data_IF_974084436822
#
_entry.id   IF_974084436822
#
_cell.length_a   1.000
_cell.length_b   1.000
_cell.length_c   1.000
_cell.angle_alpha   90.00
_cell.angle_beta   90.00
_cell.angle_gamma   90.00
#
_symmetry.space_group_name_H-M   'P 1'
#
loop_
_entity.id
_entity.type
_entity.pdbx_description
1 polymer ?
#
# COMPACT_ATOMS: atom_id res chain seq x y z
N UNK A 1 45.07 16.44 56.24
CA UNK A 1 43.96 16.66 55.41
C UNK A 1 44.13 15.90 53.99
N UNK A 2 43.78 14.80 54.07
CA UNK A 2 43.50 13.93 52.86
C UNK A 2 42.18 13.96 51.71
N UNK A 3 42.03 15.18 50.63
CA UNK A 3 40.95 14.93 50.23
C UNK A 3 41.07 13.73 48.99
N UNK A 4 40.01 12.98 48.93
CA UNK A 4 39.96 12.08 48.23
C UNK A 4 38.80 12.10 46.98
N UNK A 5 39.17 12.15 45.89
CA UNK A 5 38.75 11.88 45.13
C UNK A 5 37.91 10.92 44.21
N UNK A 6 36.65 10.89 43.88
CA UNK A 6 35.59 10.30 43.57
C UNK A 6 35.64 9.93 42.10
N UNK A 7 36.06 8.92 41.86
CA UNK A 7 36.21 8.55 40.09
C UNK A 7 34.34 8.24 39.74
N UNK A 8 33.83 9.02 38.95
CA UNK A 8 32.40 8.77 38.57
C UNK A 8 32.59 7.96 37.45
N UNK A 9 32.92 6.64 37.72
CA UNK A 9 32.36 5.38 36.67
C UNK A 9 31.04 5.72 35.20
N UNK A 10 31.22 6.22 34.02
CA UNK A 10 30.16 6.53 33.43
C UNK A 10 30.33 4.90 32.58
N UNK A 11 29.47 4.12 32.91
CA UNK A 11 28.67 3.42 32.15
C UNK A 11 28.08 3.27 30.83
N UNK A 12 28.53 3.36 29.91
CA UNK A 12 28.30 3.17 28.79
C UNK A 12 27.33 1.97 28.53
N UNK A 13 25.93 2.23 27.98
CA UNK A 13 25.18 1.65 27.68
C UNK A 13 24.98 1.15 26.23
N UNK A 14 25.70 0.12 26.10
CA UNK A 14 25.58 0.12 24.50
C UNK A 14 24.12 -0.31 24.43
N UNK A 15 23.53 0.28 23.47
CA UNK A 15 21.85 -0.43 22.83
C UNK A 15 22.21 -0.97 21.73
N UNK A 16 22.34 -2.19 21.57
CA UNK A 16 22.85 -3.74 20.82
C UNK A 16 21.44 -3.13 19.94
N UNK A 17 21.66 -2.84 18.66
CA UNK A 17 20.30 -2.80 17.84
C UNK A 17 20.31 -4.43 17.47
N UNK A 18 19.60 -4.92 17.72
CA UNK A 18 19.31 -6.61 17.75
C UNK A 18 18.90 -6.01 15.94
N UNK A 19 19.55 -6.43 15.19
CA UNK A 19 19.49 -6.91 13.88
C UNK A 19 18.80 -8.54 13.69
N UNK A 20 17.25 -7.85 13.66
CA UNK A 20 16.50 -9.06 13.05
C UNK A 20 17.02 -9.77 11.68
N UNK A 21 16.86 -11.16 12.15
CA UNK A 21 17.47 -12.13 10.95
C UNK A 21 16.87 -11.95 9.56
N UNK A 22 17.08 -11.91 8.22
CA UNK A 22 16.26 -11.51 7.03
C UNK A 22 15.12 -12.58 6.96
N UNK A 23 13.88 -12.11 6.56
CA UNK A 23 13.11 -13.06 6.19
C UNK A 23 13.27 -14.29 5.21
N UNK A 24 12.85 -15.68 5.41
CA UNK A 24 13.39 -16.34 4.46
C UNK A 24 12.34 -16.49 3.50
N UNK A 25 13.14 -16.71 2.17
CA UNK A 25 12.38 -16.69 0.55
C UNK A 25 11.74 -18.11 0.60
N UNK A 26 12.51 -18.74 1.35
CA UNK A 26 11.60 -20.32 0.73
C UNK A 26 9.42 -19.94 0.68
N UNK A 27 9.26 -19.61 1.52
CA UNK A 27 8.19 -19.41 1.69
C UNK A 27 7.16 -18.48 0.40
N UNK A 28 8.16 -17.66 0.12
CA UNK A 28 7.53 -16.59 -1.16
C UNK A 28 8.00 -17.18 -2.44
N UNK A 29 8.85 -18.12 -2.83
CA UNK A 29 9.02 -18.60 -3.69
C UNK A 29 7.93 -19.56 -3.81
N UNK A 30 7.81 -20.28 -3.14
CA UNK A 30 6.79 -20.98 -3.02
C UNK A 30 5.41 -21.22 -3.83
N UNK A 31 5.24 -19.84 -2.83
CA UNK A 31 4.02 -18.95 -2.93
C UNK A 31 3.87 -18.50 -4.61
N UNK A 32 4.65 -18.39 -5.17
CA UNK A 32 4.98 -17.27 -6.46
C UNK A 32 5.18 -18.46 -7.44
N UNK A 33 5.33 -19.79 -7.38
CA UNK A 33 6.04 -20.05 -8.32
C UNK A 33 5.10 -20.55 -9.72
N UNK A 34 3.68 -20.59 -9.58
CA UNK A 34 3.08 -20.21 -10.71
C UNK A 34 2.18 -19.26 -10.96
N UNK A 35 3.20 -17.86 -10.48
CA UNK A 35 2.25 -16.90 -10.76
C UNK A 35 3.59 -15.65 -11.73
N UNK A 36 3.14 -15.74 -12.43
CA UNK A 36 3.76 -14.60 -13.52
C UNK A 36 3.57 -12.53 -12.63
N UNK A 37 4.99 -12.43 -12.19
CA UNK A 37 4.87 -11.07 -11.67
C UNK A 37 5.89 -11.20 -10.20
N UNK A 38 5.71 -10.21 -9.11
CA UNK A 38 6.68 -9.81 -8.62
C UNK A 38 6.13 -9.65 -7.27
N UNK A 39 6.60 -10.36 -6.18
CA UNK A 39 6.65 -10.06 -4.65
C UNK A 39 7.80 -9.14 -4.20
N UNK A 40 7.53 -8.02 -3.47
CA UNK A 40 8.98 -7.49 -2.51
C UNK A 40 8.23 -7.28 -1.08
N UNK A 41 8.50 -7.36 -0.40
CA UNK A 41 8.74 -7.21 1.31
C UNK A 41 9.88 -6.82 1.98
N UNK A 42 9.81 -5.26 2.51
CA UNK A 42 10.67 -4.48 2.81
C UNK A 42 10.42 -4.36 4.63
N UNK A 43 11.43 -4.49 5.19
CA UNK A 43 11.39 -4.46 7.07
C UNK A 43 11.50 -2.59 7.33
N UNK A 44 10.38 -2.46 8.19
CA UNK A 44 10.37 -0.85 8.01
C UNK A 44 11.64 -0.38 8.88
N UNK A 45 11.81 -0.69 9.82
CA UNK A 45 13.14 -0.76 10.83
C UNK A 45 14.50 -0.78 9.89
N UNK A 46 14.86 -2.03 10.01
CA UNK A 46 16.23 -1.89 8.92
C UNK A 46 15.88 -1.56 7.72
N UNK A 47 15.02 -1.52 6.80
CA UNK A 47 15.10 -1.01 5.57
C UNK A 47 15.78 -2.36 4.50
N UNK A 48 15.55 -3.67 5.36
CA UNK A 48 16.15 -5.13 4.69
C UNK A 48 15.22 -5.30 3.48
N UNK A 49 14.88 -5.42 2.28
CA UNK A 49 14.54 -6.11 1.40
C UNK A 49 14.78 -7.79 1.18
N UNK A 50 13.21 -8.28 1.39
CA UNK A 50 13.29 -9.48 0.27
C UNK A 50 12.02 -9.46 -0.93
N UNK A 51 12.87 -10.09 -1.64
CA UNK A 51 12.04 -9.97 -3.28
C UNK A 51 12.27 -10.77 -4.00
N UNK A 52 10.99 -11.36 -4.41
CA UNK A 52 11.20 -12.78 -5.16
C UNK A 52 11.70 -12.95 -6.70
N UNK A 53 11.49 -11.40 -7.71
CA UNK A 53 12.06 -11.25 -8.85
C UNK A 53 12.73 -9.94 -9.06
N UNK A 54 13.91 -9.36 -8.48
CA UNK A 54 14.55 -8.16 -8.37
C UNK A 54 14.09 -7.58 -9.78
N UNK A 55 13.88 -7.85 -10.81
CA UNK A 55 14.19 -7.66 -12.40
C UNK A 55 12.52 -7.10 -12.41
N UNK A 56 11.57 -7.95 -12.23
CA UNK A 56 10.42 -7.65 -12.11
C UNK A 56 9.74 -6.87 -10.84
N UNK A 57 10.47 -6.70 -9.96
CA UNK A 57 9.93 -5.77 -8.76
C UNK A 57 10.66 -4.00 -8.95
N UNK A 58 11.53 -4.15 -10.01
CA UNK A 58 12.20 -3.22 -10.60
C UNK A 58 10.96 -2.17 -11.84
N UNK A 59 10.53 -3.60 -12.42
CA UNK A 59 9.86 -3.39 -13.65
C UNK A 59 8.21 -1.95 -13.71
N UNK A 60 8.34 -1.26 -14.28
CA UNK A 60 7.26 -0.28 -13.68
C UNK A 60 6.12 -0.82 -14.67
N UNK A 61 4.99 -0.12 -13.78
CA UNK A 61 3.70 -1.09 -13.85
C UNK A 61 2.38 0.07 -13.84
N UNK A 62 1.05 0.16 -14.12
CA UNK A 62 0.22 1.19 -13.50
C UNK A 62 -0.27 0.96 -12.33
N UNK A 63 0.07 2.14 -11.83
CA UNK A 63 -0.64 1.36 -10.18
C UNK A 63 -2.14 0.82 -10.03
N UNK A 64 -2.81 1.23 -11.34
CA UNK A 64 -3.92 0.68 -10.96
C UNK A 64 -5.12 1.83 -9.45
N UNK A 65 -6.18 0.90 -9.07
CA UNK A 65 -6.55 1.47 -8.18
C UNK A 65 -5.96 1.49 -6.56
N UNK A 66 -4.29 1.11 -6.27
CA UNK A 66 -3.26 1.29 -5.48
C UNK A 66 -3.24 2.55 -5.13
N UNK A 67 -3.11 3.50 -6.31
CA UNK A 67 -3.37 5.33 -6.43
C UNK A 67 -3.91 5.82 -5.57
N UNK A 68 -5.23 4.98 -5.21
CA UNK A 68 -6.17 5.46 -4.38
C UNK A 68 -5.63 6.06 -2.92
N UNK A 69 -4.52 5.18 -2.42
CA UNK A 69 -3.87 5.44 -1.39
C UNK A 69 -3.28 6.60 -1.09
N UNK A 70 -2.76 6.72 -2.28
CA UNK A 70 -2.22 8.69 -2.66
C UNK A 70 -3.18 9.22 -2.64
N UNK A 71 -4.10 8.78 -3.46
CA UNK A 71 -4.88 10.49 -3.41
C UNK A 71 -6.11 10.46 -2.54
N UNK A 72 -6.18 9.30 -1.31
CA UNK A 72 -6.93 9.52 -0.19
C UNK A 72 -6.31 10.53 0.88
N UNK A 73 -4.94 10.17 0.72
CA UNK A 73 -3.40 10.97 1.92
C UNK A 73 -3.78 12.64 1.22
N UNK A 74 -3.57 12.53 0.12
CA UNK A 74 -3.31 13.87 -0.17
C UNK A 74 -4.52 14.40 -0.47
N UNK A 75 -5.78 14.09 -0.39
CA UNK A 75 -7.47 14.79 -0.15
C UNK A 75 -7.01 15.01 1.50
N UNK A 76 -6.68 14.25 2.21
CA UNK A 76 -6.57 14.50 3.79
C UNK A 76 -5.26 15.53 4.43
N UNK A 77 -4.23 15.73 3.08
CA UNK A 77 -3.45 16.62 3.62
C UNK A 77 -3.72 17.98 3.11
N UNK A 78 -4.65 18.12 2.27
CA UNK A 78 -5.36 19.75 1.61
C UNK A 78 -6.49 19.35 2.23
N UNK A 79 -7.17 19.32 3.10
CA UNK A 79 -8.47 19.29 4.23
C UNK A 79 -9.38 19.35 3.25
N UNK A 80 -9.65 18.97 1.82
CA UNK A 80 -10.84 17.88 1.26
C UNK A 80 -11.13 16.83 1.70
N UNK A 81 -10.77 15.83 2.42
CA UNK A 81 -11.16 14.72 3.48
C UNK A 81 -10.65 15.13 4.80
N UNK A 82 -11.89 14.88 5.69
CA UNK A 82 -11.45 14.65 6.92
C UNK A 82 -11.43 13.78 8.16
N UNK A 83 -12.55 12.90 7.32
CA UNK A 83 -12.86 11.41 8.52
C UNK A 83 -13.41 10.11 7.27
N UNK A 84 -12.66 9.14 8.37
CA UNK A 84 -13.39 7.82 7.20
C UNK A 84 -15.07 7.55 6.94
N UNK A 85 -15.46 8.33 7.81
CA UNK A 85 -17.01 8.18 8.10
C UNK A 85 -17.71 9.60 6.96
N UNK A 86 -16.89 10.50 6.50
CA UNK A 86 -17.50 11.20 6.33
C UNK A 86 -18.36 11.05 4.59
N UNK A 87 -19.27 11.82 4.33
CA UNK A 87 -20.12 11.86 3.03
C UNK A 87 -19.18 11.72 2.16
N UNK A 88 -18.45 11.25 0.99
CA UNK A 88 -17.89 11.47 0.07
C UNK A 88 -18.18 11.06 -1.34
N UNK A 89 -18.93 10.29 -1.80
CA UNK A 89 -19.31 10.03 -2.93
C UNK A 89 -20.93 9.84 -2.85
N UNK A 90 -21.53 11.29 -3.55
CA UNK A 90 -23.36 11.10 -4.03
C UNK A 90 -23.21 10.12 -5.11
N UNK A 91 -24.00 8.99 -5.36
CA UNK A 91 -24.42 8.57 -6.72
C UNK A 91 -25.05 9.09 -7.44
N UNK A 92 -24.48 9.53 -8.66
CA UNK A 92 -25.13 9.72 -10.00
C UNK A 92 -26.50 8.90 -10.26
N UNK A 93 -26.93 8.45 -9.84
CA UNK A 93 -28.28 7.43 -10.83
C UNK A 93 -27.45 6.63 -11.96
N UNK A 94 -26.06 6.88 -12.12
CA UNK A 94 -25.59 5.52 -13.80
C UNK A 94 -25.55 4.40 -12.35
N UNK A 95 -26.27 3.27 -13.43
CA UNK A 95 -25.48 2.18 -12.66
C UNK A 95 -24.32 1.53 -13.74
N UNK A 96 -23.71 0.93 -12.68
CA UNK A 96 -22.19 0.51 -12.94
C UNK A 96 -22.35 -1.03 -12.99
N UNK A 97 -20.97 -1.74 -13.62
CA UNK A 97 -21.39 -2.90 -13.16
C UNK A 97 -20.84 -3.36 -12.04
N UNK A 98 -20.32 -2.56 -11.00
CA UNK A 98 -19.56 -2.84 -9.82
C UNK A 98 -20.82 -2.32 -8.78
N UNK A 99 -21.80 -3.24 -8.45
CA UNK A 99 -23.17 -2.92 -7.31
C UNK A 99 -22.56 -1.94 -6.41
N UNK A 100 -21.46 -2.09 -5.74
CA UNK A 100 -21.48 -1.32 -4.87
C UNK A 100 -21.26 0.31 -4.87
N UNK A 101 -20.67 0.46 -6.24
CA UNK A 101 -20.53 1.81 -6.66
C UNK A 101 -22.15 2.72 -7.30
N UNK A 102 -23.32 1.90 -6.84
CA UNK A 102 -24.58 2.62 -7.14
C UNK A 102 -25.15 2.75 -6.08
N UNK A 103 -24.86 3.31 -5.35
CA UNK A 103 -25.41 3.99 -3.83
C UNK A 103 -23.91 5.29 -3.22
N UNK A 104 -24.74 5.80 -2.43
CA UNK A 104 -23.59 6.92 -1.56
C UNK A 104 -22.93 6.51 -0.86
N UNK A 105 -21.75 6.75 -0.77
CA UNK A 105 -20.73 5.96 0.27
C UNK A 105 -20.01 7.20 0.63
N UNK A 106 -19.87 6.79 2.16
CA UNK A 106 -19.27 7.38 3.34
C UNK A 106 -16.89 7.00 2.38
N UNK A 107 -16.31 7.74 2.77
CA UNK A 107 -14.84 7.59 2.68
C UNK A 107 -14.61 6.30 2.52
N UNK A 108 -14.63 5.76 3.47
CA UNK A 108 -14.32 4.04 4.23
C UNK A 108 -14.98 2.90 3.04
N UNK A 109 -15.92 3.07 2.76
CA UNK A 109 -16.98 1.98 1.90
C UNK A 109 -16.09 2.50 0.51
N UNK A 110 -16.41 3.48 0.22
CA UNK A 110 -15.97 4.11 -1.37
C UNK A 110 -14.22 3.68 -1.91
N UNK A 111 -13.29 3.63 -0.40
CA UNK A 111 -12.45 3.20 -0.35
C UNK A 111 -11.82 1.94 -0.71
N UNK A 112 -13.12 0.68 0.17
CA UNK A 112 -12.99 -0.33 0.39
C UNK A 112 -13.34 -0.95 -1.10
N UNK A 113 -14.75 -0.31 -1.34
CA UNK A 113 -15.12 -0.81 -2.44
C UNK A 113 -14.60 -0.40 -3.88
N UNK A 114 -13.51 0.57 -3.67
CA UNK A 114 -11.97 0.53 -5.13
C UNK A 114 -13.21 1.66 -5.65
N UNK A 115 -14.01 2.46 -5.61
CA UNK A 115 -15.00 3.34 -6.02
C UNK A 115 -14.87 4.22 -7.04
N UNK A 116 -14.20 4.20 -8.28
CA UNK A 116 -13.47 4.72 -9.52
C UNK A 116 -14.13 5.96 -9.15
N UNK A 117 -15.43 6.35 -9.60
CA UNK A 117 -16.25 7.42 -9.92
C UNK A 117 -15.68 8.33 -8.52
N UNK A 118 -15.90 7.96 -7.28
CA UNK A 118 -15.27 8.61 -6.38
C UNK A 118 -14.40 9.46 -6.59
N UNK A 119 -12.72 8.52 -6.47
CA UNK A 119 -11.54 8.91 -6.89
C UNK A 119 -11.39 9.76 -8.24
N UNK A 120 -12.29 9.89 -8.85
CA UNK A 120 -11.78 10.50 -9.76
C UNK A 120 -12.41 11.99 -9.76
N UNK A 121 -13.68 12.16 -8.93
CA UNK A 121 -14.07 13.23 -8.29
C UNK A 121 -12.89 13.98 -7.53
N UNK A 122 -12.61 13.42 -6.68
CA UNK A 122 -11.59 13.24 -5.57
C UNK A 122 -9.92 14.41 -6.23
N UNK A 123 -10.08 13.60 -7.21
CA UNK A 123 -8.24 13.96 -8.43
C UNK A 123 -9.23 14.92 -8.77
N UNK A 124 -9.72 15.53 -9.27
CA UNK A 124 -10.89 17.13 -9.91
C UNK A 124 -10.62 18.00 -9.08
N UNK A 125 -11.28 17.69 -7.65
CA UNK A 125 -11.12 18.33 -6.66
C UNK A 125 -9.70 19.09 -5.85
N UNK A 126 -8.94 17.87 -6.09
CA UNK A 126 -7.29 18.31 -5.91
C UNK A 126 -6.88 19.67 -6.74
N UNK A 127 -7.08 19.27 -7.77
CA UNK A 127 -6.74 19.81 -9.50
C UNK A 127 -5.24 19.38 -9.45
N UNK A 128 -5.06 19.82 -10.79
CA UNK A 128 -3.40 19.47 -11.40
C UNK A 128 -2.41 19.97 -10.74
N UNK A 129 -2.26 21.43 -10.27
CA UNK A 129 -1.06 22.02 -9.50
C UNK A 129 -0.91 20.99 -8.39
N UNK A 130 -1.73 20.85 -7.24
CA UNK A 130 -1.73 20.13 -6.10
C UNK A 130 -1.58 18.62 -6.19
N UNK A 131 -2.15 17.95 -7.65
CA UNK A 131 -1.46 16.58 -7.65
C UNK A 131 -0.27 16.45 -8.29
N UNK A 132 0.25 17.54 -8.80
CA UNK A 132 1.56 17.31 -9.67
C UNK A 132 2.37 17.84 -8.82
N UNK A 133 2.47 18.73 -7.97
CA UNK A 133 3.23 19.28 -6.36
C UNK A 133 3.71 17.92 -5.50
N UNK A 134 2.53 17.03 -5.69
CA UNK A 134 2.18 15.96 -4.68
C UNK A 134 3.51 14.84 -4.89
N UNK A 135 3.18 14.16 -5.99
CA UNK A 135 3.40 13.86 -6.92
C UNK A 135 5.36 13.86 -7.38
N UNK A 136 5.91 15.11 -6.84
CA UNK A 136 7.03 15.85 -6.90
C UNK A 136 7.42 15.32 -5.31
N UNK A 137 6.73 15.81 -4.66
CA UNK A 137 7.11 15.60 -2.88
C UNK A 137 7.36 14.37 -2.74
N UNK A 138 6.02 13.24 -3.01
CA UNK A 138 6.47 12.04 -2.77
C UNK A 138 7.40 11.17 -3.39
N UNK A 139 7.88 11.89 -4.33
CA UNK A 139 8.32 11.04 -5.56
C UNK A 139 7.77 9.96 -6.31
N UNK A 140 6.60 9.66 -6.38
CA UNK A 140 5.24 9.03 -7.05
C UNK A 140 6.13 8.31 -8.50
N UNK A 141 7.16 7.12 -8.68
CA UNK A 141 6.91 6.98 -9.92
C UNK A 141 7.40 7.18 -11.31
N UNK A 142 7.14 7.57 -12.48
CA UNK A 142 7.59 8.60 -13.36
C UNK A 142 6.27 9.81 -13.29
N UNK A 143 5.90 10.53 -12.68
CA UNK A 143 5.16 11.36 -12.37
C UNK A 143 4.12 11.82 -13.57
N UNK A 144 3.86 10.68 -14.40
CA UNK A 144 2.82 11.39 -15.81
C UNK A 144 1.98 11.14 -15.80
N UNK A 145 1.18 12.39 -15.34
CA UNK A 145 -0.47 13.07 -15.80
C UNK A 145 -1.18 12.89 -16.66
N UNK A 146 -0.04 12.82 -17.57
CA UNK A 146 -0.86 13.36 -19.18
C UNK A 146 -1.75 13.04 -19.68
N UNK A 147 -2.15 11.65 -19.46
CA UNK A 147 -3.86 11.22 -19.76
C UNK A 147 -4.65 11.81 -19.09
N UNK A 148 -4.72 12.49 -18.42
CA UNK A 148 -5.79 13.49 -18.11
C UNK A 148 -5.96 13.35 -16.22
N UNK A 149 -6.15 13.98 -15.46
CA UNK A 149 -6.04 14.12 -14.12
C UNK A 149 -7.05 12.99 -13.25
N UNK A 150 -8.01 12.48 -13.76
CA UNK A 150 -9.25 11.59 -13.37
C UNK A 150 -8.98 10.57 -13.82
N UNK A 151 -8.04 10.29 -14.92
CA UNK A 151 -7.42 8.72 -15.72
C UNK A 151 -6.17 8.23 -15.37
N UNK A 152 -5.80 9.25 -15.02
CA UNK A 152 -3.90 8.50 -15.25
C UNK A 152 -3.59 7.67 -14.55
N UNK A 153 -3.87 7.21 -13.71
CA UNK A 153 -3.47 5.95 -12.77
C UNK A 153 -4.65 4.57 -13.07
N UNK A 154 -5.34 4.98 -14.25
CA UNK A 154 -6.26 3.86 -14.42
C UNK A 154 -5.88 3.32 -15.76
N UNK A 155 -5.06 2.08 -16.59
CA UNK A 155 -4.84 1.76 -17.73
C UNK A 155 -6.00 1.14 -18.53
N UNK A 156 -5.70 2.23 -19.95
CA UNK A 156 -6.59 1.66 -20.74
C UNK A 156 -5.98 1.94 -22.16
N UNK A 157 -6.76 0.85 -23.55
CA UNK A 157 -5.83 0.77 -24.52
C UNK A 157 -5.63 2.25 -25.14
N UNK A 158 -4.15 2.45 -25.13
CA UNK A 158 -3.10 3.47 -26.00
C UNK A 158 -3.24 4.93 -24.65
N UNK A 159 -3.60 4.54 -23.77
CA UNK A 159 -3.50 5.59 -22.44
C UNK A 159 -1.92 5.63 -22.00
N UNK A 160 -1.54 6.71 -21.85
CA UNK A 160 -0.24 6.76 -21.20
C UNK A 160 -0.27 7.11 -19.54
N UNK A 161 -0.82 6.04 -18.69
CA UNK A 161 -0.70 6.14 -17.51
C UNK A 161 0.47 6.41 -16.85
N UNK A 162 0.60 7.06 -15.50
CA UNK A 162 1.50 7.08 -14.93
C UNK A 162 1.96 5.28 -14.21
N UNK A 163 3.35 5.29 -14.49
CA UNK A 163 3.98 4.28 -13.88
C UNK A 163 4.89 3.76 -12.77
N UNK A 164 4.82 2.75 -12.11
CA UNK A 164 5.53 2.79 -10.66
C UNK A 164 5.92 1.48 -10.56
N UNK A 165 7.15 0.86 -10.09
CA UNK A 165 7.50 -0.66 -9.73
C UNK A 165 6.77 -0.86 -8.56
N UNK A 166 7.18 -2.22 -8.13
CA UNK A 166 6.56 -2.80 -6.74
C UNK A 166 7.56 -2.45 -5.52
N UNK A 167 8.80 -2.66 -6.01
CA UNK A 167 10.12 -1.77 -5.13
C UNK A 167 9.44 -0.75 -4.71
N UNK A 168 9.25 0.53 -5.61
CA UNK A 168 8.58 1.89 -5.72
C UNK A 168 8.19 1.89 -4.49
N UNK A 169 6.74 1.41 -5.22
CA UNK A 169 5.34 1.54 -3.85
C UNK A 169 5.70 0.80 -2.13
N UNK A 170 6.54 0.03 -2.55
CA UNK A 170 6.62 -0.50 -1.05
C UNK A 170 7.55 0.21 -0.54
N UNK A 171 8.63 0.72 -0.96
CA UNK A 171 9.84 1.78 -0.29
C UNK A 171 8.73 3.63 0.24
N UNK A 172 8.00 3.40 -0.65
CA UNK A 172 6.96 4.81 -0.73
C UNK A 172 6.18 4.70 0.42
N UNK A 173 6.06 3.56 1.10
CA UNK A 173 4.64 3.23 1.99
C UNK A 173 5.87 3.08 3.19
N UNK A 174 7.30 2.58 3.21
CA UNK A 174 8.21 2.53 4.53
C UNK A 174 9.05 3.91 4.49
N UNK A 175 8.75 5.40 3.46
CA UNK A 175 8.96 6.32 4.04
C UNK A 175 7.76 7.34 4.72
N UNK A 176 6.40 6.69 4.01
CA UNK A 176 5.28 7.40 4.61
C UNK A 176 5.40 6.86 6.30
N UNK A 177 5.11 5.53 6.57
CA UNK A 177 5.11 5.27 8.53
C UNK A 177 6.43 5.29 9.19
N UNK A 178 7.74 5.40 8.32
CA UNK A 178 8.62 6.12 9.09
C UNK A 178 9.28 7.25 8.89
N UNK A 179 7.73 8.36 8.74
CA UNK A 179 7.86 9.80 9.07
C UNK A 179 8.58 10.79 7.99
N UNK A 180 9.55 9.66 7.12
CA UNK A 180 10.09 10.49 5.63
C UNK A 180 9.59 11.28 4.78
N UNK A 181 8.20 11.20 4.78
CA UNK A 181 7.52 12.26 4.14
C UNK A 181 6.32 13.21 5.25
N UNK A 182 6.54 14.94 4.11
CA UNK A 182 5.56 15.66 4.81
C UNK A 182 4.27 15.72 5.09
N UNK A 183 3.78 14.69 5.79
CA UNK A 183 2.21 13.96 5.63
C UNK A 183 1.97 14.26 7.77
N UNK A 184 0.82 15.18 7.93
CA UNK A 184 0.48 15.05 8.71
C UNK A 184 0.38 14.04 9.95
N UNK A 185 0.41 13.51 11.08
CA UNK A 185 0.07 12.36 11.76
C UNK A 185 -1.27 12.21 12.09
N UNK A 186 -1.79 12.98 11.85
CA UNK A 186 -3.48 12.90 11.92
C UNK A 186 -4.01 12.07 10.17
N UNK A 187 -3.36 12.40 8.91
CA UNK A 187 -3.60 12.24 8.08
C UNK A 187 -3.32 10.55 7.66
N UNK A 188 -2.39 10.43 8.41
CA UNK A 188 -1.38 8.82 8.14
C UNK A 188 -2.56 8.15 9.09
N UNK A 189 -2.88 8.47 10.39
CA UNK A 189 -3.80 7.88 10.88
C UNK A 189 -5.22 7.31 10.37
N UNK A 190 -5.76 8.61 9.77
CA UNK A 190 -6.91 8.48 9.06
C UNK A 190 -6.21 7.57 7.56
N UNK A 191 -6.08 7.24 7.39
CA UNK A 191 -5.10 6.76 6.02
C UNK A 191 -4.82 5.15 6.39
N UNK A 192 -4.50 4.69 7.69
CA UNK A 192 -4.31 3.54 8.24
C UNK A 192 -5.39 3.10 8.54
N UNK A 193 -6.92 3.74 9.17
CA UNK A 193 -8.35 3.24 9.10
C UNK A 193 -8.92 2.62 7.99
N UNK A 194 -8.52 3.77 6.95
CA UNK A 194 -9.18 3.38 5.41
C UNK A 194 -8.55 1.91 4.63
N UNK A 195 -7.20 2.09 5.35
CA UNK A 195 -6.58 0.76 4.71
C UNK A 195 -6.44 -0.78 5.77
N UNK A 196 -7.02 -0.73 6.90
CA UNK A 196 -7.40 -1.89 7.46
C UNK A 196 -7.97 -2.64 6.24
N UNK A 197 -7.66 -3.98 6.36
CA UNK A 197 -8.04 -5.26 6.10
C UNK A 197 -8.35 -6.55 6.71
N UNK A 198 -7.50 -6.65 7.92
CA UNK A 198 -7.25 -7.57 8.50
C UNK A 198 -7.00 -7.03 9.70
N UNK A 199 -7.10 -7.21 11.13
CA UNK A 199 -7.14 -7.31 12.13
C UNK A 199 -6.97 -8.71 12.87
N UNK A 200 -5.87 -9.36 14.17
CA UNK A 200 -5.85 -10.08 14.80
C UNK A 200 -5.38 -9.77 15.92
N UNK A 201 -5.20 -10.54 17.34
CA UNK A 201 -4.50 -10.15 18.04
C UNK A 201 -3.13 -9.83 18.63
N UNK A 202 -2.22 -10.61 17.36
CA UNK A 202 -0.97 -10.38 17.14
C UNK A 202 -0.83 -9.53 15.87
N UNK A 203 -1.62 -9.39 15.04
CA UNK A 203 -0.95 -8.77 13.71
C UNK A 203 -2.51 -7.77 13.21
N UNK A 204 -1.77 -6.52 12.57
CA UNK A 204 -3.00 -5.76 11.63
C UNK A 204 -2.34 -5.79 10.52
N UNK A 205 -3.31 -6.10 8.95
CA UNK A 205 -2.61 -5.92 7.61
C UNK A 205 -3.39 -5.08 7.03
N UNK A 206 -2.68 -4.02 6.64
CA UNK A 206 -3.17 -3.26 5.70
C UNK A 206 -2.88 -2.97 4.35
N UNK A 207 -3.62 -2.89 3.71
CA UNK A 207 -3.72 -2.52 2.11
C UNK A 207 -4.61 -2.20 1.23
N UNK A 208 -4.15 -2.04 -0.25
CA UNK A 208 -5.10 -1.55 -1.27
C UNK A 208 -5.12 -2.61 -2.20
N UNK A 209 -6.28 -3.48 -3.01
CA UNK A 209 -6.20 -3.95 -4.33
C UNK A 209 -6.12 -2.65 -5.50
N UNK A 210 -5.70 -3.38 -6.35
CA UNK A 210 -6.09 -2.66 -7.58
C UNK A 210 -5.86 -3.86 -8.54
N UNK A 211 -6.65 -3.90 -10.19
CA UNK A 211 -6.61 -4.67 -11.00
C UNK A 211 -6.87 -3.70 -12.49
N UNK A 212 -6.26 -3.94 -13.73
CA UNK A 212 -6.56 -3.62 -14.80
C UNK A 212 -5.87 -4.38 -16.06
N UNK A 213 -5.98 -4.02 -17.26
CA UNK A 213 -6.05 -4.60 -18.07
C UNK A 213 -4.32 -4.35 -18.91
N UNK A 214 -3.67 -4.88 -19.02
CA UNK A 214 -2.17 -3.32 -19.51
C UNK A 214 -2.19 -3.85 -21.09
N UNK A 215 -2.89 -4.72 -21.69
CA UNK A 215 -2.54 -4.86 -23.20
C UNK A 215 -3.69 -5.27 -24.19
N UNK A 216 -3.84 -5.03 -25.17
CA UNK A 216 -4.77 -5.30 -26.41
C UNK A 216 -5.10 -7.02 -26.36
N UNK A 217 -4.00 -7.99 -25.79
CA UNK A 217 -4.07 -9.27 -25.89
C UNK A 217 -5.09 -9.69 -24.71
N UNK A 218 -5.63 -8.85 -23.68
CA UNK A 218 -6.44 -8.89 -22.55
C UNK A 218 -5.39 -9.50 -21.15
N UNK A 219 -4.26 -9.53 -21.46
CA UNK A 219 -2.88 -9.51 -19.74
C UNK A 219 -3.95 -8.67 -19.03
N UNK A 220 -4.23 -9.13 -17.86
CA UNK A 220 -4.64 -8.30 -16.70
C UNK A 220 -3.24 -8.08 -15.88
N UNK A 221 -3.65 -7.19 -14.51
CA UNK A 221 -2.59 -7.09 -13.69
C UNK A 221 -3.25 -6.89 -12.12
N UNK A 222 -2.98 -7.89 -11.48
CA UNK A 222 -3.26 -7.51 -10.17
C UNK A 222 -2.44 -6.68 -9.11
N UNK A 223 -3.07 -6.22 -8.10
CA UNK A 223 -1.95 -5.53 -7.29
C UNK A 223 -2.65 -5.70 -5.90
N UNK A 224 -1.36 -5.76 -5.10
CA UNK A 224 -1.87 -5.61 -3.35
C UNK A 224 -0.66 -5.15 -2.82
N UNK A 225 -0.58 -3.86 -2.38
CA UNK A 225 0.35 -2.63 -1.83
C UNK A 225 0.19 -2.66 -0.30
N UNK A 226 0.64 -2.60 0.68
CA UNK A 226 0.07 -2.20 1.72
C UNK A 226 1.36 -2.67 2.96
N UNK A 227 0.80 -2.64 4.49
CA UNK A 227 2.42 -2.98 5.22
C UNK A 227 1.14 -4.29 6.12
N UNK A 228 2.15 -4.60 6.85
CA UNK A 228 1.57 -5.84 8.34
C UNK A 228 2.64 -5.16 9.23
N UNK A 229 1.67 -4.76 10.36
CA UNK A 229 1.95 -4.80 11.68
C UNK A 229 2.00 -5.90 12.57
N UNK A 230 2.78 -6.81 13.02
CA UNK A 230 3.13 -7.93 13.47
C UNK A 230 3.58 -7.55 15.08
N UNK A 231 3.57 -7.48 16.16
CA UNK A 231 3.66 -7.22 17.39
C UNK A 231 4.47 -5.96 17.29
N UNK A 232 6.40 -5.77 17.42
CA UNK A 232 6.93 -4.26 17.57
C UNK A 232 7.21 -4.32 16.00
N UNK A 233 7.11 -5.22 15.12
CA UNK A 233 8.08 -5.25 13.84
C UNK A 233 6.79 -4.61 12.52
N UNK A 234 7.32 -4.17 11.91
CA UNK A 234 5.99 -3.57 10.85
C UNK A 234 7.26 -4.05 9.16
N UNK A 235 6.17 -3.93 8.31
CA UNK A 235 6.54 -4.63 7.47
C UNK A 235 5.63 -4.14 5.83
N UNK A 236 6.57 -3.15 5.18
CA UNK A 236 5.60 -3.06 3.63
C UNK A 236 6.11 -3.94 2.66
N UNK A 237 5.09 -3.81 1.95
CA UNK A 237 5.14 -5.08 0.49
C UNK A 237 4.09 -4.50 -0.29
N UNK A 238 4.60 -5.21 -1.63
CA UNK A 238 3.96 -4.92 -2.77
C UNK A 238 3.88 -6.14 -3.69
N UNK A 239 2.51 -6.86 -4.07
CA UNK A 239 2.62 -7.76 -5.24
C UNK A 239 1.80 -7.27 -6.12
N UNK A 240 2.83 -7.43 -7.27
CA UNK A 240 1.86 -7.33 -8.55
C UNK A 240 2.13 -9.11 -9.65
N UNK A 241 0.82 -9.25 -10.22
CA UNK A 241 0.69 -10.22 -10.58
C UNK A 241 -0.19 -10.04 -11.89
N UNK A 242 0.36 -11.14 -13.36
CA UNK A 242 0.50 -10.79 -14.42
C UNK A 242 -0.23 -12.05 -14.90
N UNK A 243 -1.15 -11.94 -15.39
CA UNK A 243 -1.51 -12.91 -16.17
C UNK A 243 -2.99 -13.19 -16.86
N UNK A 244 -3.95 -13.98 -17.87
CA UNK A 244 -5.04 -13.65 -18.02
C UNK A 244 -6.22 -13.56 -16.47
N UNK A 245 -6.07 -14.12 -15.26
CA UNK A 245 -7.08 -14.49 -14.67
C UNK A 245 -6.51 -13.32 -13.60
N UNK A 246 -5.66 -12.58 -14.03
CA UNK A 246 -5.03 -11.67 -12.89
C UNK A 246 -5.87 -10.70 -12.53
N UNK A 247 -5.54 -10.40 -10.68
CA UNK A 247 -7.12 -9.58 -10.40
C UNK A 247 -6.04 -9.30 -9.09
N UNK A 248 -6.90 -8.32 -8.64
CA UNK A 248 -6.19 -7.51 -6.87
C UNK A 248 -6.67 -8.19 -5.84
N UNK A 249 -7.71 -9.50 -6.19
CA UNK A 249 -8.09 -10.28 -4.99
C UNK A 249 -6.94 -11.61 -5.26
N UNK A 250 -6.56 -12.00 -6.61
CA UNK A 250 -5.76 -13.36 -6.41
C UNK A 250 -4.48 -12.40 -5.73
N UNK A 251 -3.91 -11.23 -5.71
CA UNK A 251 -2.80 -10.74 -5.43
C UNK A 251 -2.90 -10.16 -4.42
N UNK A 252 -3.75 -10.25 -3.24
CA UNK A 252 -4.09 -9.90 -2.15
C UNK A 252 -4.17 -11.54 -1.69
N UNK A 253 -5.07 -12.59 -1.84
CA UNK A 253 -5.02 -13.83 -1.61
C UNK A 253 -3.34 -14.24 -0.91
N UNK A 254 -2.38 -14.37 -2.31
CA UNK A 254 -1.21 -14.74 -2.08
C UNK A 254 -0.81 -14.23 -1.25
N UNK A 255 -0.60 -12.59 -1.32
CA UNK A 255 -0.30 -12.13 -0.13
C UNK A 255 -0.18 -12.35 1.66
N UNK A 256 -1.29 -12.40 1.49
CA UNK A 256 -2.12 -13.11 2.91
C UNK A 256 -1.65 -14.60 3.05
N UNK A 257 -1.03 -15.60 2.25
CA UNK A 257 -0.54 -17.06 2.16
C UNK A 257 0.68 -16.44 2.73
N UNK A 258 1.53 -16.00 1.70
CA UNK A 258 2.67 -15.20 2.00
C UNK A 258 3.22 -15.09 3.94
N UNK A 259 2.37 -14.19 4.13
CA UNK A 259 2.45 -13.28 5.31
C UNK A 259 2.58 -14.66 6.31
N UNK A 260 1.19 -15.66 5.95
CA UNK A 260 0.95 -16.44 6.93
C UNK A 260 2.46 -17.14 6.81
N UNK A 261 2.63 -17.74 6.34
CA UNK A 261 3.85 -18.66 5.88
C UNK A 261 4.72 -18.03 6.45
N UNK A 262 5.20 -16.71 6.65
CA UNK A 262 6.12 -15.86 7.11
C UNK A 262 6.46 -15.63 8.94
N UNK A 263 4.73 -16.46 9.32
CA UNK A 263 4.27 -15.86 10.73
C UNK A 263 4.15 -14.64 10.57
N UNK A 264 4.17 -13.40 10.14
CA UNK A 264 4.19 -12.31 10.09
C UNK A 264 2.45 -11.81 10.21
N UNK A 265 1.27 -13.15 9.71
CA UNK A 265 0.28 -12.88 10.04
C UNK A 265 -0.43 -14.09 10.41
N UNK A 266 -1.54 -13.96 11.43
CA UNK A 266 -1.98 -15.21 12.27
C UNK A 266 -3.52 -15.88 11.85
N UNK A 267 -2.75 -17.19 11.87
CA UNK A 267 -4.45 -18.08 11.01
C UNK A 267 -5.56 -17.54 11.96
N UNK A 268 -6.72 -16.91 11.88
CA UNK A 268 -7.87 -16.97 12.64
C UNK A 268 -8.00 -18.66 13.30
N UNK A 269 -8.05 -18.87 14.19
CA UNK A 269 -8.52 -19.65 15.02
C UNK A 269 -10.08 -19.58 15.16
N UNK A 270 -10.41 -20.33 14.04
CA UNK A 270 -11.94 -20.88 13.96
C UNK A 270 -12.17 -21.34 14.89
N UNK A 271 -12.41 -21.06 16.00
CA UNK A 271 -13.22 -21.00 17.44
C UNK A 271 -14.46 -21.42 17.07
N UNK A 272 -14.93 -22.32 16.19
CA UNK A 272 -16.00 -22.81 16.08
C UNK A 272 -16.08 -23.88 17.62
N UNK A 273 -16.47 -23.19 18.28
CA UNK A 273 -17.07 -24.19 19.64
C UNK A 273 -18.71 -25.33 19.41
N UNK A 274 -18.08 -26.28 19.49
CA UNK A 274 -19.32 -27.24 19.47
C UNK A 274 -20.44 -26.50 19.85
#
# INVERSE_FOLDING_TARGET
MASAHAIALLGLVTIGISMAAPLPLAPIQQAMKDHAGAFVIIDCASGEITDFDAKASAGKLPPCSTFKIWNALLGLEEGILSSPEEPFYQWDGISRDIAAWNKDLNLRDAFQASCVPAFQRLANRLGSDRMNRWLDTIGYGDKNTTAGLDVFWLPAPARRTIMISPKEQAELLRKLLGGKLPIKPASLQTLKDLMRVRETPAATLYGKTGSGTLSADGTKLGWFVGFVESGERCFTFAAAVQGAGASGAEARSLVETILLDLNLLNRQNSNISP
#
